data_IF_158930033873
#
_entry.id   IF_158930033873
#
_cell.length_a   1.000
_cell.length_b   1.000
_cell.length_c   1.000
_cell.angle_alpha   90.00
_cell.angle_beta   90.00
_cell.angle_gamma   90.00
#
_symmetry.space_group_name_H-M   'P 1'
#
loop_
_entity.id
_entity.type
_entity.pdbx_description
1 polymer ?
#
# COMPACT_ATOMS: atom_id res chain seq x y z
N UNK A 1 -11.07 -8.91 12.87
CA UNK A 1 -10.23 -9.12 13.91
C UNK A 1 -9.75 -8.40 15.27
N UNK A 2 -9.70 -8.57 16.27
CA UNK A 2 -9.28 -7.69 17.18
C UNK A 2 -7.89 -7.85 18.26
N UNK A 3 -7.11 -7.13 18.29
CA UNK A 3 -5.87 -7.73 19.18
C UNK A 3 -5.66 -6.17 20.47
N UNK A 4 -5.29 -6.16 21.26
CA UNK A 4 -5.02 -5.54 22.17
C UNK A 4 -3.31 -5.56 22.99
N UNK A 5 -2.66 -4.83 22.98
CA UNK A 5 -0.89 -4.76 23.42
C UNK A 5 -1.42 -3.10 24.33
N UNK A 6 0.07 -3.70 24.74
CA UNK A 6 0.17 -2.46 26.20
C UNK A 6 2.14 -2.54 26.84
N UNK A 7 2.85 -1.96 26.77
CA UNK A 7 3.98 -1.70 27.69
C UNK A 7 4.12 -0.45 27.86
N UNK A 8 4.67 -0.09 29.12
CA UNK A 8 4.53 0.98 30.15
C UNK A 8 3.63 1.75 30.08
N UNK A 9 3.38 2.87 29.22
CA UNK A 9 2.23 4.27 29.62
C UNK A 9 1.69 4.06 28.08
N UNK A 10 2.06 3.20 26.99
CA UNK A 10 1.53 2.95 25.97
C UNK A 10 0.54 1.43 25.94
N UNK A 11 -0.43 1.94 25.66
CA UNK A 11 -2.00 0.65 25.59
C UNK A 11 -2.41 1.07 24.11
N UNK A 12 -2.72 -0.01 23.29
CA UNK A 12 -3.82 0.39 22.29
C UNK A 12 -4.31 -0.86 21.85
N UNK A 13 -5.98 -0.73 21.08
CA UNK A 13 -6.55 -1.51 20.45
C UNK A 13 -6.85 -1.58 19.43
N UNK A 14 -6.12 -2.56 18.68
CA UNK A 14 -6.72 -2.69 17.30
C UNK A 14 -7.64 -3.61 16.55
N UNK A 15 -8.61 -3.12 15.86
CA UNK A 15 -9.07 -3.65 15.04
C UNK A 15 -9.36 -3.68 13.36
N UNK A 16 -9.76 -5.19 12.84
CA UNK A 16 -9.02 -4.92 11.49
C UNK A 16 -10.40 -5.61 11.17
N UNK A 17 -11.11 -5.30 10.43
CA UNK A 17 -11.96 -5.99 9.34
C UNK A 17 -11.48 -6.19 7.84
N UNK A 18 -11.82 -7.58 7.35
CA UNK A 18 -12.22 -7.71 5.94
C UNK A 18 -13.29 -8.04 5.56
N UNK A 19 -14.18 -7.56 4.24
CA UNK A 19 -15.35 -7.71 3.92
C UNK A 19 -14.77 -8.24 2.15
N UNK A 20 -15.50 -9.11 1.85
CA UNK A 20 -15.63 -9.55 0.33
C UNK A 20 -17.26 -9.25 0.14
N UNK A 21 -17.55 -8.23 -0.62
CA UNK A 21 -18.90 -7.96 -1.09
C UNK A 21 -19.04 -7.43 -2.77
N UNK A 22 -19.70 -8.35 -3.28
CA UNK A 22 -19.73 -8.39 -4.78
C UNK A 22 -18.46 -8.56 -5.43
N UNK A 23 -17.74 -7.75 -6.46
CA UNK A 23 -16.44 -7.51 -6.80
C UNK A 23 -15.34 -6.59 -6.12
N UNK A 24 -16.11 -6.25 -4.78
CA UNK A 24 -14.65 -5.78 -4.06
C UNK A 24 -14.42 -6.08 -2.93
N UNK A 25 -13.32 -6.30 -1.80
CA UNK A 25 -12.98 -6.41 -1.10
C UNK A 25 -11.90 -5.10 -0.24
N UNK A 26 -12.17 -4.73 0.89
CA UNK A 26 -11.55 -4.03 2.10
C UNK A 26 -11.53 -4.29 2.82
N UNK A 27 -10.29 -3.68 3.53
CA UNK A 27 -9.85 -4.00 4.57
C UNK A 27 -9.51 -2.72 5.07
N UNK A 28 -10.27 -2.74 6.55
CA UNK A 28 -10.43 -1.91 7.33
C UNK A 28 -9.55 -1.57 8.36
N UNK A 29 -9.54 -0.93 8.88
CA UNK A 29 -8.52 -0.97 10.24
C UNK A 29 -8.65 0.51 11.46
N UNK A 30 -8.92 -0.28 12.32
CA UNK A 30 -8.86 1.46 13.29
C UNK A 30 -8.15 0.65 14.78
N UNK A 31 -7.36 1.93 15.48
CA UNK A 31 -6.09 1.79 16.57
C UNK A 31 -7.13 2.95 17.49
N UNK A 32 -7.15 2.42 18.26
CA UNK A 32 -7.37 3.20 19.28
C UNK A 32 -6.11 3.08 20.37
N UNK A 33 -6.46 4.08 21.07
CA UNK A 33 -5.18 4.40 21.77
C UNK A 33 -5.58 4.36 23.38
N UNK A 34 -5.62 3.44 24.39
CA UNK A 34 -6.16 3.29 25.83
C UNK A 34 -5.01 3.52 26.99
N UNK A 35 -3.91 3.80 26.39
CA UNK A 35 -2.99 4.17 27.31
C UNK A 35 -2.77 5.56 27.81
N UNK A 36 -1.79 6.06 28.37
CA UNK A 36 -1.92 6.95 29.03
C UNK A 36 -0.80 8.17 28.01
N UNK A 37 0.29 7.74 27.00
CA UNK A 37 1.38 8.24 26.34
C UNK A 37 0.59 8.08 25.26
N UNK A 38 1.53 9.19 23.71
CA UNK A 38 0.64 8.86 22.58
C UNK A 38 1.60 7.76 22.10
N UNK A 39 0.41 7.39 21.24
CA UNK A 39 0.91 5.71 20.18
C UNK A 39 1.60 6.47 18.88
N UNK A 40 2.64 6.51 18.51
CA UNK A 40 3.77 6.41 17.58
C UNK A 40 3.18 4.74 16.44
N UNK A 41 2.33 5.28 15.53
CA UNK A 41 2.99 3.67 14.43
C UNK A 41 3.24 4.03 12.82
N UNK A 42 3.56 2.66 12.46
CA UNK A 42 3.91 2.94 10.58
C UNK A 42 2.93 1.45 10.82
N UNK A 43 2.06 1.57 9.55
CA UNK A 43 1.56 0.82 8.77
C UNK A 43 1.61 0.97 7.44
N UNK A 44 1.52 -0.34 6.83
CA UNK A 44 1.50 -0.25 5.48
C UNK A 44 0.68 -1.71 4.90
N UNK A 45 -0.12 -1.93 3.71
CA UNK A 45 -0.67 -2.74 3.07
C UNK A 45 0.61 -3.38 2.06
N UNK A 46 0.94 -4.99 2.43
CA UNK A 46 1.89 -5.48 1.73
C UNK A 46 1.01 -6.18 0.61
N UNK A 47 0.53 -6.27 -0.47
CA UNK A 47 -0.57 -6.75 -1.43
C UNK A 47 0.56 -7.31 -2.04
N UNK A 48 0.71 -8.85 -2.66
CA UNK A 48 1.21 -9.80 -3.35
C UNK A 48 0.29 -9.27 -5.09
N UNK A 49 0.74 -9.23 -6.02
CA UNK A 49 -0.12 -9.05 -7.31
C UNK A 49 0.36 -10.06 -8.16
N UNK A 50 0.49 -10.60 -9.19
CA UNK A 50 0.77 -11.86 -10.55
C UNK A 50 1.24 -10.29 -11.15
N UNK A 51 2.49 -11.06 -11.52
CA UNK A 51 2.76 -10.32 -12.86
C UNK A 51 2.43 -10.52 -14.20
N UNK A 52 2.23 -9.62 -15.02
CA UNK A 52 1.60 -9.79 -16.54
C UNK A 52 2.25 -10.15 -17.30
N UNK A 53 2.11 -10.46 -18.44
CA UNK A 53 2.99 -11.19 -19.36
C UNK A 53 3.64 -9.87 -20.24
N UNK A 54 3.33 -8.69 -20.07
CA UNK A 54 3.95 -7.78 -21.23
C UNK A 54 4.40 -6.95 -19.19
N UNK A 55 4.73 -7.53 -18.28
CA UNK A 55 5.67 -6.90 -17.24
C UNK A 55 5.04 -5.49 -17.00
N UNK A 56 3.54 -4.80 -17.20
CA UNK A 56 2.95 -3.98 -16.48
C UNK A 56 2.42 -4.47 -15.47
N UNK A 57 2.37 -3.10 -14.08
CA UNK A 57 2.44 -3.52 -12.89
C UNK A 57 1.15 -2.18 -12.46
N UNK A 58 1.60 -1.27 -12.37
CA UNK A 58 0.41 -0.15 -12.08
C UNK A 58 0.32 1.36 -12.26
N UNK A 59 -0.54 1.51 -12.36
CA UNK A 59 -0.67 3.36 -12.49
C UNK A 59 -1.34 3.72 -11.15
N UNK A 60 -0.25 4.66 -9.99
CA UNK A 60 -0.73 5.53 -9.19
C UNK A 60 -1.21 6.71 -9.61
N UNK A 61 -2.35 7.46 -9.19
CA UNK A 61 -2.99 8.33 -9.71
C UNK A 61 -2.02 9.38 -9.30
N UNK A 62 -2.03 10.64 -10.37
CA UNK A 62 -0.93 11.67 -10.08
C UNK A 62 0.91 11.25 -9.84
N UNK A 63 0.92 10.42 -9.97
CA UNK A 63 2.75 9.97 -10.17
C UNK A 63 2.63 10.44 -11.69
N UNK A 64 3.82 11.28 -11.89
CA UNK A 64 4.60 11.69 -12.95
C UNK A 64 6.04 11.75 -12.94
N UNK A 65 6.90 11.01 -12.07
CA UNK A 65 8.66 10.48 -11.90
C UNK A 65 8.34 9.46 -11.05
N UNK A 66 9.73 8.26 -11.41
CA UNK A 66 10.01 7.62 -10.45
C UNK A 66 11.44 8.09 -10.55
N UNK A 67 12.08 7.87 -9.13
CA UNK A 67 13.11 7.94 -8.79
C UNK A 67 14.03 6.90 -9.68
N UNK A 68 15.71 7.17 -10.45
CA UNK A 68 16.81 6.35 -10.55
C UNK A 68 16.39 5.00 -10.20
N UNK A 69 16.46 4.27 -10.67
CA UNK A 69 16.47 2.43 -10.58
C UNK A 69 16.31 1.91 -11.45
N UNK A 70 17.24 0.61 -11.42
CA UNK A 70 17.23 -0.43 -11.82
C UNK A 70 16.06 -1.26 -12.72
N UNK A 71 14.91 -1.57 -11.89
CA UNK A 71 13.88 -2.64 -11.86
C UNK A 71 12.90 -2.03 -12.19
N UNK A 72 12.73 -0.34 -12.80
CA UNK A 72 10.86 -0.13 -12.68
C UNK A 72 11.40 0.78 -14.13
N UNK A 73 10.47 1.04 -14.90
CA UNK A 73 10.25 2.40 -15.29
C UNK A 73 8.84 2.69 -15.39
N UNK A 74 8.76 4.28 -15.59
CA UNK A 74 7.28 4.77 -15.91
C UNK A 74 7.00 5.25 -17.30
N UNK A 75 5.96 5.04 -17.99
CA UNK A 75 5.62 4.82 -19.26
C UNK A 75 4.75 6.02 -19.51
N UNK A 76 4.50 6.32 -21.20
CA UNK A 76 4.10 7.77 -21.26
C UNK A 76 2.56 7.57 -20.67
N UNK A 77 1.90 6.90 -20.24
CA UNK A 77 0.32 6.41 -20.54
C UNK A 77 0.37 6.41 -19.00
N UNK A 78 1.55 6.93 -18.18
CA UNK A 78 1.75 6.62 -16.26
C UNK A 78 1.69 5.53 -16.07
N UNK A 79 1.42 4.38 -16.70
CA UNK A 79 1.97 2.48 -16.48
C UNK A 79 3.48 2.66 -15.73
N UNK A 80 3.50 2.01 -14.27
CA UNK A 80 4.49 1.87 -13.89
C UNK A 80 5.16 0.28 -14.58
N UNK A 81 6.19 -0.14 -15.16
CA UNK A 81 6.27 -1.09 -16.01
C UNK A 81 7.96 -2.20 -15.07
N UNK A 82 7.82 -3.22 -15.26
CA UNK A 82 9.31 -4.17 -15.03
C UNK A 82 10.42 -3.82 -16.01
N UNK A 83 11.29 -3.78 -15.72
CA UNK A 83 12.60 -3.43 -16.90
C UNK A 83 12.73 -5.28 -16.99
N UNK A 84 13.02 -5.38 -18.75
CA UNK A 84 13.38 -6.59 -18.87
C UNK A 84 15.05 -6.75 -18.81
N UNK A 85 15.60 -5.67 -18.70
CA UNK A 85 17.27 -5.98 -18.57
C UNK A 85 17.57 -6.25 -17.07
N UNK A 86 16.48 -6.01 -15.36
CA UNK A 86 16.75 -6.07 -14.36
C UNK A 86 16.58 -7.80 -14.09
N UNK A 87 17.77 -8.38 -13.25
CA UNK A 87 18.09 -9.31 -12.69
C UNK A 87 17.03 -10.14 -11.62
N UNK A 88 15.35 -10.26 -11.93
CA UNK A 88 14.19 -10.41 -11.20
C UNK A 88 14.35 -11.11 -9.91
N UNK A 89 15.12 -12.18 -9.93
CA UNK A 89 15.33 -12.94 -9.08
C UNK A 89 15.77 -12.32 -7.56
N UNK A 90 17.02 -11.60 -7.86
CA UNK A 90 17.03 -10.37 -6.50
C UNK A 90 16.48 -9.78 -5.64
N UNK A 91 15.03 -9.45 -6.94
CA UNK A 91 13.85 -8.42 -6.59
C UNK A 91 14.76 -7.08 -6.80
N UNK A 92 13.58 -6.31 -6.41
CA UNK A 92 13.86 -4.78 -6.46
C UNK A 92 13.21 -4.15 -5.74
N UNK A 93 13.56 -2.60 -4.71
CA UNK A 93 12.55 -1.82 -3.91
C UNK A 93 13.10 -0.61 -4.09
N UNK A 94 12.20 0.05 -4.42
CA UNK A 94 11.73 1.34 -4.68
C UNK A 94 10.80 2.29 -3.75
N UNK A 95 11.78 3.38 -3.04
CA UNK A 95 10.34 3.99 -2.45
C UNK A 95 10.25 5.27 -3.51
N UNK A 96 8.56 6.11 -3.43
CA UNK A 96 8.16 7.24 -4.40
C UNK A 96 7.55 7.87 -3.41
N UNK A 97 8.37 8.77 -3.01
CA UNK A 97 8.34 10.04 -2.08
C UNK A 97 7.03 10.99 -2.72
N UNK A 98 7.04 10.93 -4.20
CA UNK A 98 5.61 12.17 -4.88
C UNK A 98 4.47 12.32 -4.17
N UNK A 99 4.03 11.32 -4.16
CA UNK A 99 2.41 10.99 -3.98
C UNK A 99 2.33 10.99 -2.11
N UNK A 100 3.47 11.70 -1.36
CA UNK A 100 3.08 11.50 -0.12
C UNK A 100 2.39 12.62 0.44
N UNK A 101 1.50 12.30 1.80
CA UNK A 101 1.03 13.25 1.95
C UNK A 101 -0.84 13.43 2.09
N UNK A 102 -0.76 12.40 0.57
CA UNK A 102 -2.26 12.61 -0.19
C UNK A 102 -3.14 10.77 -0.63
N UNK A 103 -4.35 10.24 0.11
CA UNK A 103 -4.84 9.64 -0.61
C UNK A 103 -4.28 8.62 -1.76
N UNK A 104 -4.38 7.52 -1.76
CA UNK A 104 -3.77 6.84 -2.49
C UNK A 104 -5.06 6.72 -3.90
N UNK A 105 -5.15 6.40 -5.24
CA UNK A 105 -5.45 5.86 -6.10
C UNK A 105 -4.82 4.96 -6.92
N UNK A 106 -4.92 3.28 -7.26
CA UNK A 106 -3.89 2.70 -7.96
C UNK A 106 -4.79 2.30 -9.30
N UNK A 107 -4.68 1.70 -10.18
CA UNK A 107 -4.87 0.69 -11.21
C UNK A 107 -3.66 -0.02 -11.48
N UNK A 108 -4.09 -1.41 -11.16
CA UNK A 108 -3.03 -2.57 -10.79
C UNK A 108 -3.68 -3.35 -12.30
N UNK A 109 -2.30 -3.27 -13.09
CA UNK A 109 -2.91 -4.14 -13.78
C UNK A 109 -2.81 -5.60 -13.93
N UNK A 110 -3.85 -6.46 -14.86
CA UNK A 110 -4.28 -7.94 -14.39
C UNK A 110 -4.79 -8.54 -15.54
N UNK A 111 -3.78 -9.80 -16.18
CA UNK A 111 -4.38 -10.39 -17.24
C UNK A 111 -5.61 -10.43 -17.31
N UNK A 112 -6.42 -11.39 -16.37
CA UNK A 112 -7.47 -12.20 -16.17
C UNK A 112 -8.28 -10.78 -16.56
N UNK A 113 -8.44 -10.11 -15.17
CA UNK A 113 -9.89 -9.25 -15.40
C UNK A 113 -9.74 -7.64 -15.62
N UNK A 114 -8.40 -7.51 -16.59
CA UNK A 114 -7.79 -6.01 -17.16
C UNK A 114 -7.20 -5.40 -16.45
N UNK A 115 -7.82 -5.29 -15.07
CA UNK A 115 -7.47 -4.17 -14.09
C UNK A 115 -7.74 -4.56 -12.99
N UNK A 116 -7.18 -4.33 -11.79
CA UNK A 116 -7.76 -3.80 -10.28
C UNK A 116 -7.71 -2.75 -9.69
N UNK A 117 -8.72 -1.97 -9.28
CA UNK A 117 -8.67 -0.55 -9.06
C UNK A 117 -8.77 -0.61 -7.68
N UNK A 118 -7.54 -0.15 -6.88
CA UNK A 118 -7.58 -0.08 -5.50
C UNK A 118 -7.58 1.34 -4.72
N UNK A 119 -8.12 1.84 -3.94
CA UNK A 119 -8.16 2.71 -3.38
C UNK A 119 -7.88 2.64 -1.53
N UNK A 120 -6.97 3.81 -0.97
CA UNK A 120 -6.79 3.82 0.22
C UNK A 120 -6.70 5.32 0.83
N UNK A 121 -7.81 5.44 1.77
CA UNK A 121 -8.29 6.66 2.23
C UNK A 121 -7.42 7.65 2.86
N UNK A 122 -6.40 7.13 3.20
CA UNK A 122 -5.31 7.32 3.90
C UNK A 122 -4.21 8.41 3.72
N UNK A 123 -3.88 9.31 4.06
CA UNK A 123 -2.69 10.34 3.82
C UNK A 123 -1.16 9.56 3.57
N UNK A 124 -0.81 8.89 2.40
CA UNK A 124 0.73 8.62 2.54
C UNK A 124 1.68 8.82 3.34
N UNK A 125 2.61 8.10 3.97
CA UNK A 125 4.00 8.86 4.87
C UNK A 125 4.64 8.21 3.27
N UNK A 126 4.62 6.99 3.16
CA UNK A 126 5.55 6.60 2.13
C UNK A 126 4.53 5.67 0.76
N UNK A 127 5.49 5.40 -0.18
CA UNK A 127 4.77 4.27 -1.49
C UNK A 127 6.00 3.71 -1.67
N UNK A 128 5.79 2.43 -1.81
CA UNK A 128 7.31 1.81 -2.25
C UNK A 128 7.22 0.66 -3.05
N UNK A 129 7.35 0.13 -3.82
CA UNK A 129 7.19 -0.47 -4.96
C UNK A 129 8.26 -1.95 -5.07
N UNK A 130 7.85 -3.07 -4.72
CA UNK A 130 8.74 -3.76 -4.68
C UNK A 130 8.42 -5.33 -5.69
N UNK A 131 9.43 -5.84 -6.36
CA UNK A 131 8.89 -7.22 -7.30
C UNK A 131 10.12 -8.01 -7.22
N UNK A 132 9.79 -9.39 -8.06
CA UNK A 132 10.85 -10.29 -8.11
C UNK A 132 9.95 -11.30 -9.34
N UNK A 133 10.66 -12.19 -9.82
CA UNK A 133 10.19 -13.23 -10.71
C UNK A 133 9.03 -13.52 -10.38
N UNK A 134 8.23 -13.61 -9.73
CA UNK A 134 7.19 -13.98 -9.31
C UNK A 134 5.74 -12.88 -8.67
N UNK A 135 6.28 -11.99 -8.21
CA UNK A 135 5.25 -11.23 -7.98
C UNK A 135 5.44 -9.51 -7.84
N UNK A 136 4.55 -8.88 -8.14
CA UNK A 136 4.95 -7.56 -8.01
C UNK A 136 4.09 -7.03 -6.58
N UNK A 137 4.34 -5.68 -6.23
CA UNK A 137 3.58 -5.31 -4.88
C UNK A 137 3.85 -3.47 -4.49
N UNK A 138 2.67 -2.82 -4.47
CA UNK A 138 2.75 -1.69 -4.50
C UNK A 138 2.62 -1.54 -3.38
N UNK A 139 3.10 -0.31 -2.12
CA UNK A 139 3.15 -0.53 -0.49
C UNK A 139 2.69 0.82 -0.19
N UNK A 140 1.56 1.18 0.05
CA UNK A 140 1.28 2.51 0.55
C UNK A 140 1.57 2.55 2.18
N UNK A 141 2.25 3.24 2.62
CA UNK A 141 2.47 3.44 3.62
C UNK A 141 2.17 4.69 4.51
N UNK A 142 1.20 4.29 6.15
CA UNK A 142 0.32 5.46 6.71
C UNK A 142 1.29 5.31 8.14
N UNK A 143 1.66 6.81 8.17
CA UNK A 143 2.54 6.91 9.50
C UNK A 143 1.67 8.10 10.54
N UNK A 144 1.56 7.94 11.34
CA UNK A 144 0.25 8.64 12.72
C UNK A 144 0.80 8.38 14.07
N UNK A 145 0.79 9.65 15.09
CA UNK A 145 0.70 9.17 16.24
C UNK A 145 -0.50 9.56 16.77
N UNK A 146 -1.02 8.94 17.37
CA UNK A 146 -2.42 8.52 18.60
C UNK A 146 -2.27 9.29 19.64
N UNK A 147 -3.27 10.36 19.82
CA UNK A 147 -3.28 11.17 21.58
C UNK A 147 -4.09 9.77 22.29
N UNK A 148 -3.67 9.83 23.62
CA UNK A 148 -4.38 9.26 25.06
C UNK A 148 -5.80 9.06 24.43
N UNK A 149 -7.14 8.38 24.50
CA UNK A 149 -8.22 7.92 24.06
C UNK A 149 -8.94 8.59 22.87
N UNK A 150 -7.77 8.93 22.06
CA UNK A 150 -7.75 9.29 20.52
C UNK A 150 -8.14 8.03 19.78
N UNK A 151 -8.64 8.09 18.64
CA UNK A 151 -8.50 6.62 17.51
C UNK A 151 -8.10 7.60 16.70
N UNK A 152 -7.27 6.37 15.54
CA UNK A 152 -7.29 6.27 13.83
C UNK A 152 -8.15 5.52 12.91
N UNK A 153 -8.49 5.82 11.84
CA UNK A 153 -8.85 5.07 11.26
C UNK A 153 -8.50 4.68 9.58
N UNK A 154 -8.06 3.87 9.01
CA UNK A 154 -8.11 3.81 7.35
C UNK A 154 -8.32 2.49 7.04
N UNK A 155 -8.76 2.48 5.44
CA UNK A 155 -9.31 1.83 4.58
C UNK A 155 -8.52 1.43 3.53
N UNK A 156 -8.45 0.09 2.95
CA UNK A 156 -7.64 -0.08 1.54
C UNK A 156 -8.60 -0.52 0.91
N UNK A 157 -9.18 -0.55 -0.33
CA UNK A 157 -10.65 -1.40 -1.05
C UNK A 157 -9.97 -1.90 -2.55
N UNK A 158 -10.22 -2.82 -2.63
CA UNK A 158 -9.74 -3.57 -4.14
C UNK A 158 -10.98 -3.98 -4.78
N UNK A 159 -11.26 -2.95 -5.94
CA UNK A 159 -12.02 -3.62 -7.02
C UNK A 159 -11.82 -4.26 -8.16
N UNK A 160 -12.62 -5.33 -8.38
CA UNK A 160 -12.22 -6.58 -9.52
C UNK A 160 -12.59 -6.65 -10.97
#
# INVERSE_FOLDING_TARGET
>A
MTTAQSFKDWSFRLVREIRLQNRSLSSSTLLHNTGAAPVPFRWFAHPFFPLTNDGRCCQPAGLTKLPENPGFRLETDGFIAMNTGHHWPEGCYVKVEELNGRPLTVRQAHDLCGEIRVTCNFPLSDLALWANDRTFSFEPFYQRTVLPQQEAAWTTVYHF
#
